data_IF_498195521761
#
_entry.id   IF_498195521761
#
_cell.length_a   1.000
_cell.length_b   1.000
_cell.length_c   1.000
_cell.angle_alpha   90.00
_cell.angle_beta   90.00
_cell.angle_gamma   90.00
#
_symmetry.space_group_name_H-M   'P 1'
#
loop_
_entity.id
_entity.type
_entity.pdbx_description
1 polymer ?
#
# COMPACT_ATOMS: atom_id res chain seq x y z
N UNK A 1 1.42 -1.66 24.00
CA UNK A 1 1.13 -0.27 24.10
C UNK A 1 2.23 0.14 25.07
N UNK A 2 2.07 -0.64 26.54
CA UNK A 2 3.34 0.31 27.69
C UNK A 2 4.54 0.24 26.92
N UNK A 3 5.09 -0.01 26.09
CA UNK A 3 6.04 0.05 25.67
C UNK A 3 6.42 1.48 24.86
N UNK A 4 5.16 2.15 23.95
CA UNK A 4 5.19 3.61 23.53
C UNK A 4 4.66 4.10 24.45
N UNK A 5 4.18 3.82 25.37
CA UNK A 5 4.28 4.63 26.54
C UNK A 5 5.34 5.08 27.44
N UNK A 6 6.53 3.99 27.49
CA UNK A 6 7.80 4.21 27.82
C UNK A 6 8.84 5.22 27.34
N UNK A 7 8.53 5.08 25.75
CA UNK A 7 9.22 5.65 24.70
C UNK A 7 8.48 7.54 24.57
N UNK A 8 7.47 7.79 24.53
CA UNK A 8 6.87 8.58 24.69
C UNK A 8 5.69 9.05 25.05
N UNK A 9 5.39 9.58 25.86
CA UNK A 9 3.68 9.76 26.53
C UNK A 9 2.76 10.46 25.48
N UNK A 10 3.20 11.46 24.95
CA UNK A 10 2.19 11.85 24.16
C UNK A 10 1.90 11.48 23.04
N UNK A 11 3.27 10.43 22.16
CA UNK A 11 2.73 9.87 21.01
C UNK A 11 1.76 8.83 21.47
N UNK A 12 1.86 8.24 22.40
CA UNK A 12 1.10 7.16 23.13
C UNK A 12 -0.43 7.56 23.46
N UNK A 13 -0.67 9.12 24.26
CA UNK A 13 -1.76 9.92 23.58
C UNK A 13 -2.36 10.02 22.70
N UNK A 14 -1.39 10.23 21.43
CA UNK A 14 -2.05 10.39 20.34
C UNK A 14 -2.50 9.58 19.18
N UNK A 15 -1.89 8.25 19.32
CA UNK A 15 -1.97 6.74 18.89
C UNK A 15 -3.60 6.19 19.88
N UNK A 16 -4.16 6.47 20.86
CA UNK A 16 -4.85 5.90 21.33
C UNK A 16 -6.14 6.43 21.07
N UNK A 17 -6.13 8.04 20.48
CA UNK A 17 -7.57 8.88 20.10
C UNK A 17 -7.73 8.44 18.75
N UNK A 18 -7.18 7.23 18.03
CA UNK A 18 -7.40 7.27 16.63
C UNK A 18 -7.89 5.71 17.25
N UNK A 19 -8.52 4.85 16.14
CA UNK A 19 -8.78 3.51 16.01
C UNK A 19 -8.15 2.45 15.82
N UNK A 20 -7.27 1.66 16.87
CA UNK A 20 -6.61 0.45 16.79
C UNK A 20 -6.59 -0.14 15.72
N UNK A 21 -7.63 -0.51 14.89
CA UNK A 21 -7.70 -1.25 13.77
C UNK A 21 -7.12 -0.50 12.66
N UNK A 22 -6.93 1.55 12.87
CA UNK A 22 -6.35 1.89 11.81
C UNK A 22 -4.66 2.00 11.36
N UNK A 23 -4.10 1.47 12.74
CA UNK A 23 -2.31 1.45 12.77
C UNK A 23 -2.12 0.71 13.60
N UNK A 24 -2.26 -0.40 14.31
CA UNK A 24 -1.74 -1.86 14.72
C UNK A 24 -1.94 -2.38 13.76
N UNK A 25 -1.46 -3.56 13.02
CA UNK A 25 -1.47 -4.34 12.18
C UNK A 25 -2.36 -5.42 12.54
N UNK A 26 -1.73 -5.98 14.20
CA UNK A 26 -2.65 -7.08 14.58
C UNK A 26 -4.34 -6.73 14.28
N UNK A 27 -4.36 -5.61 14.81
CA UNK A 27 -6.01 -4.95 14.77
C UNK A 27 -7.15 -4.58 12.99
N UNK A 28 -6.36 -5.12 12.21
CA UNK A 28 -6.63 -4.69 11.01
C UNK A 28 -7.83 -5.45 10.93
N UNK A 29 -8.38 -5.43 9.98
CA UNK A 29 -10.19 -6.07 9.70
C UNK A 29 -9.73 -7.36 9.09
N UNK A 30 -10.13 -8.03 9.57
CA UNK A 30 -10.22 -9.83 9.04
C UNK A 30 -11.07 -10.00 8.15
N UNK A 31 -12.14 -9.28 7.90
CA UNK A 31 -13.14 -9.79 6.97
C UNK A 31 -12.14 -9.21 5.19
N UNK A 32 -11.22 -8.31 5.26
CA UNK A 32 -10.92 -7.50 4.24
C UNK A 32 -9.23 -8.10 4.21
N UNK A 33 -9.15 -9.49 4.62
CA UNK A 33 -7.55 -10.15 4.70
C UNK A 33 -7.23 -9.54 3.15
N UNK A 34 -6.62 -8.92 2.78
CA UNK A 34 -5.75 -8.57 1.39
C UNK A 34 -4.46 -9.81 1.62
N UNK A 35 -4.23 -10.81 1.47
CA UNK A 35 -2.90 -11.73 2.09
C UNK A 35 -2.01 -10.91 0.85
N UNK A 36 -1.87 -9.65 -0.31
CA UNK A 36 -0.91 -8.93 -0.89
C UNK A 36 -0.30 -7.77 -0.01
N UNK A 37 -0.96 -7.61 1.31
CA UNK A 37 -0.39 -6.66 2.00
C UNK A 37 1.16 -6.92 2.27
N UNK A 38 2.24 -7.46 1.58
CA UNK A 38 3.61 -7.92 1.72
C UNK A 38 4.46 -6.34 1.79
N UNK A 39 5.82 -6.93 2.73
CA UNK A 39 6.40 -6.33 2.64
C UNK A 39 7.08 -5.70 0.54
N UNK A 40 6.79 -6.88 0.21
CA UNK A 40 6.77 -6.87 -1.44
C UNK A 40 6.53 -5.44 -1.78
N UNK A 41 4.53 -4.84 -1.58
CA UNK A 41 4.65 -3.42 -1.82
C UNK A 41 5.49 -2.19 -1.67
N UNK A 42 5.92 -2.22 -0.67
CA UNK A 42 6.96 -1.37 0.14
C UNK A 42 7.81 -1.15 -0.61
N UNK A 43 8.62 -2.35 -0.45
CA UNK A 43 10.05 -2.94 -1.36
C UNK A 43 9.82 -2.30 -2.97
N UNK A 44 8.75 -2.57 -3.84
CA UNK A 44 8.55 -2.06 -5.18
C UNK A 44 8.68 -0.57 -5.00
N UNK A 45 7.70 -0.21 -4.24
CA UNK A 45 7.49 1.12 -4.20
C UNK A 45 8.77 2.13 -3.43
N UNK A 46 9.77 1.81 -2.58
CA UNK A 46 10.82 2.25 -2.09
C UNK A 46 12.05 1.61 -3.63
N UNK A 47 11.92 1.02 -4.20
CA UNK A 47 12.91 0.68 -5.34
C UNK A 47 12.49 1.65 -6.37
N UNK A 48 11.32 1.60 -6.49
CA UNK A 48 10.65 3.02 -7.36
C UNK A 48 10.97 4.39 -7.22
N UNK A 49 10.88 5.13 -6.80
CA UNK A 49 11.02 6.04 -5.37
C UNK A 49 12.60 6.43 -5.55
N UNK A 50 13.48 5.19 -5.09
CA UNK A 50 15.23 6.00 -4.86
C UNK A 50 15.68 6.25 -5.97
N UNK A 51 14.88 6.16 -7.77
CA UNK A 51 15.40 6.85 -8.83
C UNK A 51 14.75 8.32 -8.77
N UNK A 52 14.19 8.73 -8.15
CA UNK A 52 12.92 9.97 -7.91
C UNK A 52 13.10 10.88 -7.01
N UNK A 53 14.03 10.43 -5.89
CA UNK A 53 14.09 10.88 -4.54
C UNK A 53 14.97 12.17 -4.94
N UNK A 54 16.00 12.18 -5.56
CA UNK A 54 16.90 13.57 -5.86
C UNK A 54 16.40 14.70 -6.70
N UNK A 55 15.08 14.38 -7.36
CA UNK A 55 14.25 15.16 -8.21
C UNK A 55 14.24 16.40 -7.01
N UNK A 56 13.25 17.79 -7.45
CA UNK A 56 12.23 18.10 -6.85
C UNK A 56 11.33 18.01 -6.66
N UNK A 57 11.03 18.33 -5.56
CA UNK A 57 9.61 17.34 -5.22
C UNK A 57 8.52 17.95 -6.12
N UNK A 58 8.40 18.52 -6.52
CA UNK A 58 7.17 18.77 -7.98
C UNK A 58 7.58 17.50 -8.91
N UNK A 59 8.67 17.81 -9.15
CA UNK A 59 8.92 16.72 -10.48
C UNK A 59 9.06 15.20 -10.29
N UNK A 60 9.39 14.88 -8.88
CA UNK A 60 9.17 13.74 -7.55
C UNK A 60 7.99 13.17 -8.35
N UNK A 61 6.96 14.12 -7.76
CA UNK A 61 5.45 13.56 -7.78
C UNK A 61 4.86 13.34 -8.99
N UNK A 62 4.98 14.31 -10.33
CA UNK A 62 4.78 14.27 -11.63
C UNK A 62 5.27 12.77 -12.03
N UNK A 63 6.69 12.53 -11.35
CA UNK A 63 6.90 11.07 -11.98
C UNK A 63 6.14 9.63 -11.36
N UNK A 64 5.73 9.92 -9.78
CA UNK A 64 5.18 9.24 -9.33
C UNK A 64 3.45 8.85 -10.15
N UNK A 65 2.79 9.91 -10.02
CA UNK A 65 1.83 10.18 -10.57
C UNK A 65 1.84 9.16 -12.24
N UNK A 66 2.54 9.56 -13.18
CA UNK A 66 2.57 9.10 -14.24
C UNK A 66 2.70 7.83 -14.22
N UNK A 67 3.95 7.45 -13.37
CA UNK A 67 3.92 5.85 -13.25
C UNK A 67 2.46 5.27 -12.71
N UNK A 68 1.81 5.50 -11.78
CA UNK A 68 0.71 5.18 -11.60
C UNK A 68 -0.46 4.97 -12.66
N UNK A 69 -0.22 6.25 -13.30
CA UNK A 69 -1.35 6.07 -14.85
C UNK A 69 -1.02 5.14 -15.68
N UNK A 70 0.38 5.12 -15.74
CA UNK A 70 0.72 4.01 -17.00
C UNK A 70 -0.03 2.62 -16.40
N UNK A 71 0.76 2.25 -15.05
CA UNK A 71 0.06 0.86 -14.10
C UNK A 71 -1.66 0.91 -14.72
N UNK A 72 -2.17 1.61 -13.91
CA UNK A 72 -3.70 1.70 -14.15
C UNK A 72 -4.60 1.26 -15.79
N UNK A 73 -3.41 1.77 -16.66
CA UNK A 73 -4.07 2.10 -17.82
C UNK A 73 -3.36 0.10 -18.37
N UNK A 74 -2.41 0.37 -18.30
CA UNK A 74 -1.77 -1.56 -18.68
C UNK A 74 -2.73 -2.40 -17.84
N UNK A 75 -3.00 -2.50 -16.46
CA UNK A 75 -4.00 -2.95 -16.32
C UNK A 75 -4.92 -3.19 -16.40
N UNK A 76 -6.16 -1.94 -17.08
CA UNK A 76 -7.27 -1.98 -17.70
C UNK A 76 -7.09 -2.47 -18.76
N UNK A 77 -5.96 -2.88 -19.76
CA UNK A 77 -6.09 -3.26 -20.86
C UNK A 77 -6.12 -4.66 -20.92
N UNK A 78 -4.85 -4.95 -19.83
CA UNK A 78 -5.05 -6.40 -19.85
C UNK A 78 -6.31 -6.94 -19.00
N UNK A 79 -7.33 -6.44 -18.20
CA UNK A 79 -8.29 -6.62 -17.84
C UNK A 79 -9.50 -6.88 -19.18
N UNK A 80 -9.41 -6.39 -20.06
CA UNK A 80 -10.06 -6.22 -21.28
C UNK A 80 -9.99 -7.12 -21.90
N UNK A 81 -9.34 -7.96 -22.26
CA UNK A 81 -8.94 -9.60 -22.59
C UNK A 81 -8.95 -10.83 -21.70
N UNK A 82 -9.51 -10.24 -20.70
CA UNK A 82 -9.86 -11.42 -19.47
C UNK A 82 -10.97 -11.87 -20.25
N UNK A 83 -11.43 -13.41 -20.06
CA UNK A 83 -12.64 -13.91 -20.41
C UNK A 83 -13.66 -13.98 -19.38
N UNK A 84 -13.10 -13.47 -17.69
CA UNK A 84 -14.26 -13.66 -16.66
C UNK A 84 -13.82 -12.27 -16.28
N UNK A 85 -14.68 -11.90 -15.32
CA UNK A 85 -15.00 -10.67 -14.09
C UNK A 85 -14.13 -10.95 -13.28
N UNK A 86 -13.00 -11.91 -13.30
CA UNK A 86 -11.65 -12.04 -11.94
C UNK A 86 -10.80 -12.85 -12.72
N UNK A 87 -9.80 -11.87 -12.44
CA UNK A 87 -8.53 -12.02 -12.82
C UNK A 87 -8.36 -13.64 -12.67
N UNK A 88 -7.25 -14.06 -14.21
CA UNK A 88 -6.86 -15.07 -14.04
C UNK A 88 -5.91 -15.84 -13.00
N UNK A 89 -5.05 -14.83 -12.82
CA UNK A 89 -4.33 -15.55 -11.77
C UNK A 89 -5.34 -16.02 -10.24
N UNK A 90 -5.98 -15.50 -9.75
CA UNK A 90 -7.36 -16.15 -8.92
C UNK A 90 -8.00 -16.71 -9.52
N UNK A 91 -8.80 -17.05 -10.50
CA UNK A 91 -8.91 -18.60 -11.28
C UNK A 91 -8.29 -19.41 -10.76
N UNK A 92 -7.29 -19.28 -11.29
CA UNK A 92 -6.32 -20.50 -10.91
C UNK A 92 -6.05 -21.07 -9.17
N UNK A 93 -6.55 -20.41 -8.30
CA UNK A 93 -6.16 -20.28 -7.18
C UNK A 93 -7.73 -20.98 -6.63
N UNK A 94 -8.75 -21.01 -7.37
CA UNK A 94 -9.80 -21.71 -7.39
C UNK A 94 -9.50 -22.98 -7.59
#
# INVERSE_FOLDING_TARGET
MDDIKKTSTDVHEYLTRIPLENWAVHAFDNTCKTDHNTNNVVEAFNGWMNKYRALPMLTMMERVRRKFMKRIRDRYENALSWESKIPPIVIRML
#
